data_IF_808991806478
#
_entry.id   IF_808991806478
#
_cell.length_a   1.000
_cell.length_b   1.000
_cell.length_c   1.000
_cell.angle_alpha   90.00
_cell.angle_beta   90.00
_cell.angle_gamma   90.00
#
_symmetry.space_group_name_H-M   'P 1'
#
loop_
_entity.id
_entity.type
_entity.pdbx_description
1 polymer ?
#
# COMPACT_ATOMS: atom_id res chain seq x y z
N UNK A 1 28.55 4.20 -10.61
CA UNK A 1 28.27 4.91 -10.33
C UNK A 1 27.37 5.71 -10.24
N UNK A 2 25.84 4.97 -10.45
CA UNK A 2 24.48 5.80 -11.09
C UNK A 2 24.40 7.13 -10.00
N UNK A 3 24.17 8.23 -11.01
CA UNK A 3 23.87 9.94 -10.85
C UNK A 3 23.62 9.93 -9.12
N UNK A 4 24.36 10.07 -8.06
CA UNK A 4 24.04 10.27 -6.74
C UNK A 4 23.63 11.79 -6.60
N UNK A 5 22.34 12.35 -6.30
CA UNK A 5 21.75 13.54 -6.19
C UNK A 5 22.40 13.98 -4.70
N UNK A 6 22.55 15.12 -4.48
CA UNK A 6 22.12 15.34 -2.63
C UNK A 6 21.15 15.52 -2.52
N UNK A 7 20.18 16.05 -3.16
CA UNK A 7 18.92 16.32 -3.10
C UNK A 7 18.30 15.23 -2.93
N UNK A 8 17.90 13.72 -3.71
CA UNK A 8 17.55 12.85 -3.47
C UNK A 8 17.69 11.25 -3.54
N UNK A 9 19.18 11.77 -3.55
CA UNK A 9 20.37 10.60 -2.92
C UNK A 9 20.16 9.54 -4.13
N UNK A 10 19.99 7.87 -3.58
CA UNK A 10 19.65 6.82 -4.47
C UNK A 10 18.14 6.67 -4.68
N UNK A 11 17.08 7.23 -3.92
CA UNK A 11 15.56 7.19 -3.66
C UNK A 11 15.41 7.46 -5.23
N UNK A 12 15.67 8.27 -5.89
CA UNK A 12 15.02 8.48 -7.48
C UNK A 12 15.51 7.43 -8.75
N UNK A 13 16.64 6.99 -8.29
CA UNK A 13 17.11 5.58 -9.43
C UNK A 13 16.44 4.72 -8.74
N UNK A 14 15.91 4.26 -7.79
CA UNK A 14 15.43 3.07 -6.82
C UNK A 14 13.51 3.22 -7.55
N UNK A 15 12.87 4.87 -7.39
CA UNK A 15 11.86 5.20 -7.42
C UNK A 15 11.51 5.16 -9.33
N UNK A 16 12.87 5.08 -10.04
CA UNK A 16 12.77 5.24 -11.55
C UNK A 16 13.55 3.90 -11.97
N UNK A 17 13.41 3.24 -11.63
CA UNK A 17 13.43 1.42 -11.90
C UNK A 17 11.99 1.14 -12.66
N UNK A 18 12.56 0.22 -13.85
CA UNK A 18 11.71 -0.64 -14.65
C UNK A 18 11.02 -1.23 -13.95
N UNK A 19 11.68 -2.23 -12.85
CA UNK A 19 10.69 -3.48 -12.52
C UNK A 19 11.56 -3.12 -10.95
N UNK A 20 10.24 -3.08 -9.61
CA UNK A 20 10.44 -2.87 -8.43
C UNK A 20 11.35 -3.96 -8.10
N UNK A 21 12.65 -3.95 -7.12
CA UNK A 21 13.31 -4.84 -6.96
C UNK A 21 14.79 -5.15 -7.62
N UNK A 22 14.87 -4.40 -9.48
CA UNK A 22 15.65 -4.67 -9.91
C UNK A 22 17.37 -4.29 -9.40
N UNK A 23 17.67 -2.84 -8.94
CA UNK A 23 18.34 -2.16 -7.87
C UNK A 23 18.56 -3.03 -6.79
N UNK A 24 17.78 -3.26 -6.08
CA UNK A 24 17.91 -3.92 -4.76
C UNK A 24 18.32 -5.39 -4.69
N UNK A 25 18.28 -6.12 -5.70
CA UNK A 25 19.02 -7.62 -5.65
C UNK A 25 19.82 -7.27 -6.78
N UNK A 26 20.48 -6.64 -7.09
CA UNK A 26 21.73 -6.30 -8.40
C UNK A 26 22.43 -5.61 -6.71
N UNK A 27 22.04 -4.72 -6.02
CA UNK A 27 23.27 -4.19 -4.86
C UNK A 27 23.67 -5.21 -3.96
N UNK A 28 22.57 -6.29 -3.58
CA UNK A 28 22.51 -7.31 -2.60
C UNK A 28 23.53 -8.22 -2.97
N UNK A 29 23.55 -8.56 -4.65
CA UNK A 29 24.61 -9.09 -4.84
C UNK A 29 26.08 -8.40 -5.14
N UNK A 30 26.03 -7.75 -5.32
CA UNK A 30 27.46 -6.99 -5.11
C UNK A 30 28.28 -6.35 -4.05
N UNK A 31 26.84 -5.83 -2.96
CA UNK A 31 27.83 -5.48 -1.36
C UNK A 31 26.93 -6.39 -0.42
N UNK A 32 26.43 -7.88 -0.25
CA UNK A 32 25.97 -8.50 0.53
C UNK A 32 24.50 -7.89 0.85
N UNK A 33 24.36 -8.54 2.07
CA UNK A 33 23.18 -8.85 3.00
C UNK A 33 22.51 -7.57 3.25
N UNK A 34 23.39 -6.71 3.74
CA UNK A 34 23.88 -5.46 4.66
C UNK A 34 24.59 -4.38 3.87
N UNK A 35 23.95 -3.72 3.32
CA UNK A 35 24.62 -1.91 2.65
C UNK A 35 24.13 -0.80 3.01
N UNK A 36 24.32 0.12 2.80
CA UNK A 36 24.07 1.48 2.98
C UNK A 36 23.97 2.22 1.67
N UNK A 37 22.91 2.92 1.71
CA UNK A 37 22.41 3.97 0.52
C UNK A 37 22.15 5.33 0.94
N UNK A 38 22.63 6.47 0.08
CA UNK A 38 22.11 7.69 0.83
C UNK A 38 21.08 7.81 0.09
N UNK A 39 20.45 8.36 1.02
CA UNK A 39 18.90 8.88 1.16
C UNK A 39 18.94 10.55 0.51
N UNK A 40 17.34 10.67 0.74
CA UNK A 40 16.72 12.10 0.32
C UNK A 40 17.73 13.08 1.43
N UNK A 41 18.62 14.13 0.74
CA UNK A 41 19.22 15.50 1.97
C UNK A 41 20.27 15.04 2.47
N UNK A 42 20.75 13.94 1.87
CA UNK A 42 21.98 12.87 2.34
C UNK A 42 22.02 12.49 3.53
N UNK A 43 20.81 11.64 4.20
CA UNK A 43 20.34 10.85 4.65
C UNK A 43 21.49 9.73 4.29
N UNK A 44 21.77 9.14 5.29
CA UNK A 44 22.80 7.50 5.37
C UNK A 44 21.27 6.52 5.41
N UNK A 45 21.12 5.86 4.60
CA UNK A 45 19.88 4.35 4.32
C UNK A 45 20.48 3.23 4.54
N UNK A 46 20.18 2.64 5.72
CA UNK A 46 20.61 0.90 5.69
C UNK A 46 19.59 -0.01 5.41
N UNK A 47 20.13 -0.43 4.29
CA UNK A 47 19.32 -1.55 3.55
C UNK A 47 20.12 -2.95 4.20
N UNK A 48 18.81 -3.24 4.58
CA UNK A 48 18.53 -4.87 5.29
C UNK A 48 18.16 -6.03 4.58
N UNK A 49 18.92 -7.24 4.27
CA UNK A 49 18.39 -8.13 3.46
C UNK A 49 18.47 -9.55 4.30
N UNK A 50 19.31 -9.13 5.51
CA UNK A 50 19.44 -10.58 6.68
C UNK A 50 18.12 -10.81 7.67
N UNK A 51 17.68 -12.03 7.57
CA UNK A 51 16.75 -12.48 8.34
C UNK A 51 17.09 -12.15 9.85
N UNK A 52 18.03 -12.09 10.59
CA UNK A 52 18.44 -12.19 11.94
C UNK A 52 18.31 -10.49 12.09
N UNK A 53 19.32 -9.94 11.07
CA UNK A 53 19.07 -8.13 11.36
C UNK A 53 17.60 -8.01 10.93
N UNK A 54 16.78 -8.82 10.15
CA UNK A 54 14.93 -8.27 10.23
C UNK A 54 14.46 -8.61 11.40
N UNK A 55 15.22 -9.66 12.21
CA UNK A 55 14.18 -10.25 13.28
C UNK A 55 14.96 -8.82 14.62
N UNK A 56 15.91 -8.66 14.65
CA UNK A 56 16.52 -7.72 15.66
C UNK A 56 15.60 -6.54 15.34
N UNK A 57 15.20 -6.15 14.49
CA UNK A 57 14.82 -4.69 13.43
C UNK A 57 12.97 -4.29 14.04
N UNK A 58 12.57 -5.76 13.77
CA UNK A 58 11.23 -5.72 14.06
C UNK A 58 10.90 -6.42 15.25
N UNK A 59 11.52 -6.83 16.36
CA UNK A 59 11.92 -6.97 17.69
C UNK A 59 10.95 -6.20 18.51
N UNK A 60 9.58 -6.58 19.21
CA UNK A 60 8.70 -5.57 19.70
C UNK A 60 9.45 -5.54 21.01
N UNK A 61 10.60 -5.99 21.65
CA UNK A 61 11.57 -5.42 22.80
C UNK A 61 12.45 -3.90 22.44
N UNK A 62 12.88 -3.44 20.83
CA UNK A 62 13.49 -2.65 20.26
C UNK A 62 12.70 -1.98 19.29
N UNK A 63 11.38 -0.70 19.74
CA UNK A 63 10.51 0.07 18.95
C UNK A 63 11.47 0.79 18.26
N UNK A 64 12.33 0.41 16.81
CA UNK A 64 12.85 1.18 16.03
C UNK A 64 11.64 2.25 15.50
N UNK A 65 11.26 3.55 15.45
CA UNK A 65 10.37 4.26 14.94
C UNK A 65 9.93 4.04 13.17
N UNK A 66 8.98 4.80 12.69
CA UNK A 66 9.01 4.73 11.16
C UNK A 66 9.83 6.20 11.13
N UNK A 67 10.19 6.28 10.31
CA UNK A 67 11.49 7.18 9.33
C UNK A 67 10.28 8.80 9.46
N UNK A 68 10.98 9.70 9.99
CA UNK A 68 10.25 10.93 10.01
C UNK A 68 9.78 11.61 8.49
N UNK A 69 10.31 11.19 7.70
CA UNK A 69 10.08 11.70 6.28
C UNK A 69 8.47 10.34 5.58
N UNK A 70 8.64 9.32 6.25
CA UNK A 70 7.63 8.96 6.18
C UNK A 70 6.68 9.01 6.68
N UNK A 71 6.45 9.62 8.03
CA UNK A 71 5.53 9.57 9.09
C UNK A 71 4.93 11.23 8.44
N UNK A 72 5.83 11.92 7.76
CA UNK A 72 5.20 13.18 7.49
C UNK A 72 4.37 13.01 5.95
N UNK A 73 5.18 12.37 5.09
CA UNK A 73 4.12 12.25 3.76
C UNK A 73 3.43 11.46 3.74
N UNK A 74 2.77 10.33 4.66
CA UNK A 74 1.64 9.56 5.13
C UNK A 74 1.41 10.57 5.97
N UNK A 75 1.18 11.72 7.13
CA UNK A 75 0.52 12.61 7.74
C UNK A 75 -0.25 13.66 6.67
N UNK A 76 0.53 13.98 5.15
CA UNK A 76 -0.23 14.70 4.48
C UNK A 76 -1.70 14.49 3.95
N UNK A 77 -1.26 12.97 3.59
CA UNK A 77 -2.55 12.50 3.09
C UNK A 77 -3.24 12.08 4.11
N UNK A 78 -3.14 11.65 5.37
CA UNK A 78 -4.24 10.92 6.31
C UNK A 78 -4.69 11.68 7.21
N UNK A 79 -4.12 13.00 7.62
CA UNK A 79 -3.59 13.55 8.71
C UNK A 79 -3.25 13.01 10.00
N UNK A 80 -2.85 13.20 11.15
CA UNK A 80 -2.42 12.30 12.46
C UNK A 80 -3.70 11.39 12.65
N UNK A 81 -2.60 9.92 12.33
CA UNK A 81 -3.95 9.05 12.68
C UNK A 81 -3.05 7.79 12.73
N UNK A 82 -3.58 6.31 13.08
CA UNK A 82 -2.90 5.10 13.29
C UNK A 82 -1.43 4.83 12.23
N UNK A 83 -1.48 5.26 11.39
CA UNK A 83 -0.24 4.67 10.36
C UNK A 83 0.97 5.96 11.08
N UNK A 84 0.36 7.22 11.24
CA UNK A 84 1.65 8.17 11.71
C UNK A 84 2.01 7.92 13.48
N UNK A 85 0.84 7.87 14.56
CA UNK A 85 1.26 7.46 15.44
C UNK A 85 2.04 6.59 16.48
N UNK A 86 3.20 6.49 16.98
CA UNK A 86 3.70 5.54 17.42
C UNK A 86 3.45 5.56 19.11
N UNK A 87 4.38 4.03 19.41
CA UNK A 87 4.16 3.63 20.99
C UNK A 87 2.89 3.82 21.52
N UNK A 88 2.34 3.72 22.55
CA UNK A 88 1.49 3.46 23.53
C UNK A 88 0.18 4.22 22.64
N UNK A 89 -0.30 5.40 22.25
CA UNK A 89 -0.86 5.70 21.07
C UNK A 89 -1.08 4.98 20.55
N UNK A 90 -0.39 4.76 18.98
CA UNK A 90 -0.53 3.92 18.07
C UNK A 90 -1.25 2.42 18.92
N UNK A 91 -0.82 1.98 19.83
CA UNK A 91 -1.21 0.68 20.88
C UNK A 91 -2.74 0.50 20.85
N UNK A 92 -3.35 1.72 21.18
CA UNK A 92 -4.37 2.52 21.82
C UNK A 92 -5.25 2.41 20.63
N UNK A 93 -4.84 3.00 19.46
CA UNK A 93 -5.90 3.20 18.33
C UNK A 93 -6.13 1.82 17.66
N UNK A 94 -4.63 1.29 17.52
CA UNK A 94 -5.19 -0.12 16.48
C UNK A 94 -5.93 -1.46 17.81
N UNK A 95 -6.28 -1.10 19.46
CA UNK A 95 -6.59 -1.90 19.86
C UNK A 95 -8.11 -1.46 19.63
N UNK A 96 -8.68 -0.58 19.05
CA UNK A 96 -9.98 0.03 18.94
C UNK A 96 -10.47 -0.34 17.75
N UNK A 97 -8.94 -0.28 16.40
CA UNK A 97 -9.26 -0.77 15.30
C UNK A 97 -9.25 -2.22 14.68
N UNK A 98 -8.77 -2.92 15.69
CA UNK A 98 -8.46 -4.23 15.72
C UNK A 98 -9.59 -6.00 15.25
N UNK A 99 -10.75 -4.93 16.59
CA UNK A 99 -12.01 -5.98 16.38
C UNK A 99 -12.64 -5.89 14.89
N UNK A 100 -12.37 -4.76 14.08
CA UNK A 100 -13.62 -4.85 12.70
C UNK A 100 -12.84 -6.01 12.09
N UNK A 101 -11.66 -6.68 12.56
CA UNK A 101 -10.51 -7.31 11.68
C UNK A 101 -11.00 -8.23 12.22
N UNK A 102 -11.45 -8.99 13.36
CA UNK A 102 -12.16 -10.46 14.12
C UNK A 102 -13.05 -10.92 13.09
N UNK A 103 -12.42 -12.50 13.20
CA UNK A 103 -12.81 -13.55 12.21
C UNK A 103 -14.24 -13.47 11.97
N UNK A 104 -15.04 -12.96 12.96
CA UNK A 104 -16.50 -13.11 12.92
C UNK A 104 -16.82 -11.56 12.07
N UNK A 105 -15.92 -10.91 12.01
CA UNK A 105 -16.55 -9.46 11.12
C UNK A 105 -16.01 -10.17 9.63
N UNK A 106 -14.89 -10.97 9.36
CA UNK A 106 -14.50 -11.54 8.01
C UNK A 106 -15.38 -11.90 7.51
N UNK A 107 -16.24 -13.01 8.20
CA UNK A 107 -17.25 -14.00 7.74
C UNK A 107 -18.58 -12.65 7.72
N UNK A 108 -18.91 -11.86 8.56
CA UNK A 108 -19.63 -11.11 7.74
C UNK A 108 -19.69 -10.60 6.19
N UNK A 109 -18.33 -9.65 5.77
CA UNK A 109 -18.22 -9.28 5.15
C UNK A 109 -18.04 -10.04 3.71
N UNK A 110 -17.89 -11.58 4.28
CA UNK A 110 -17.69 -12.65 3.00
C UNK A 110 -18.79 -12.80 2.00
N UNK A 111 -20.28 -12.21 2.37
CA UNK A 111 -20.81 -11.95 1.53
C UNK A 111 -21.01 -10.71 0.86
N UNK A 112 -20.11 -9.80 0.99
CA UNK A 112 -20.13 -8.42 -0.12
C UNK A 112 -19.17 -8.78 -0.67
N UNK A 113 -18.00 -9.34 -0.38
CA UNK A 113 -16.80 -9.92 -1.47
C UNK A 113 -17.86 -10.81 -2.51
N UNK A 114 -18.29 -11.37 -2.22
CA UNK A 114 -19.09 -12.52 -3.00
C UNK A 114 -19.90 -11.95 -4.28
N UNK A 115 -20.55 -10.93 -3.63
CA UNK A 115 -21.73 -9.88 -4.18
C UNK A 115 -20.53 -9.24 -5.39
N UNK A 116 -19.98 -8.28 -5.02
CA UNK A 116 -18.80 -7.66 -5.65
C UNK A 116 -17.78 -8.50 -6.75
N UNK A 117 -17.60 -9.58 -6.26
CA UNK A 117 -16.95 -10.67 -7.00
C UNK A 117 -18.00 -11.23 -8.37
N UNK A 118 -19.08 -11.45 -7.75
CA UNK A 118 -20.00 -12.13 -8.96
C UNK A 118 -20.58 -10.75 -9.67
N UNK A 119 -20.57 -9.62 -9.83
CA UNK A 119 -21.02 -8.02 -9.90
C UNK A 119 -19.50 -8.27 -10.94
N UNK A 120 -18.09 -7.98 -10.38
CA UNK A 120 -16.77 -7.76 -11.30
C UNK A 120 -16.78 -9.09 -12.60
N UNK A 121 -16.87 -10.14 -12.26
CA UNK A 121 -16.94 -10.87 -13.44
C UNK A 121 -18.03 -10.86 -14.57
N UNK A 122 -19.13 -10.63 -13.83
CA UNK A 122 -19.94 -9.92 -15.02
C UNK A 122 -20.24 -8.80 -15.84
N UNK A 123 -19.87 -7.97 -15.20
CA UNK A 123 -19.49 -6.27 -15.18
C UNK A 123 -18.43 -6.41 -16.73
N UNK A 124 -17.31 -7.86 -16.31
CA UNK A 124 -15.89 -7.92 -17.17
C UNK A 124 -16.60 -8.74 -18.33
N UNK A 125 -17.03 -9.51 -18.53
CA UNK A 125 -18.00 -10.66 -19.27
C UNK A 125 -18.67 -9.35 -20.42
N UNK A 126 -19.25 -9.18 -19.42
CA UNK A 126 -20.34 -7.69 -20.48
C UNK A 126 -19.61 -6.34 -21.27
N UNK A 127 -18.57 -6.42 -21.03
CA UNK A 127 -17.42 -5.33 -21.81
C UNK A 127 -16.88 -5.73 -22.84
N UNK A 128 -16.77 -7.65 -22.84
CA UNK A 128 -15.98 -8.32 -23.61
C UNK A 128 -16.90 -8.47 -24.90
N UNK A 129 -17.23 -7.89 -26.35
CA UNK A 129 -17.70 -8.13 -27.54
C UNK A 129 -17.04 -9.30 -28.56
N UNK A 130 -15.83 -9.54 -28.29
CA UNK A 130 -15.28 -10.42 -29.10
C UNK A 130 -13.85 -11.28 -28.15
N UNK A 131 -13.36 -11.90 -29.02
CA UNK A 131 -12.58 -12.69 -28.41
C UNK A 131 -10.90 -12.44 -28.23
N UNK A 132 -10.74 -10.96 -29.31
CA UNK A 132 -9.94 -10.45 -29.02
C UNK A 132 -9.83 -8.75 -28.08
N UNK A 133 -10.77 -9.10 -27.24
CA UNK A 133 -11.34 -8.07 -26.68
C UNK A 133 -10.10 -8.13 -25.23
N UNK A 134 -9.68 -6.86 -25.15
CA UNK A 134 -8.38 -6.43 -23.83
C UNK A 134 -9.44 -5.84 -22.68
N UNK A 135 -9.20 -6.06 -21.62
CA UNK A 135 -9.29 -5.42 -20.30
C UNK A 135 -8.46 -4.87 -19.15
N UNK A 136 -8.87 -3.75 -18.75
CA UNK A 136 -7.88 -3.10 -18.01
C UNK A 136 -8.26 -3.50 -16.12
N UNK A 137 -6.90 -4.70 -16.14
CA UNK A 137 -7.58 -5.29 -14.38
C UNK A 137 -7.30 -4.48 -13.65
N UNK A 138 -6.27 -3.40 -13.81
CA UNK A 138 -6.17 -2.85 -12.69
C UNK A 138 -7.57 -1.54 -12.28
N UNK A 139 -7.98 -0.94 -13.51
CA UNK A 139 -9.29 -0.24 -13.58
C UNK A 139 -10.57 -1.12 -12.71
N UNK A 140 -10.33 -2.56 -13.21
CA UNK A 140 -11.44 -3.43 -12.71
C UNK A 140 -11.58 -3.45 -11.19
N UNK A 141 -9.90 -4.49 -11.08
CA UNK A 141 -9.52 -4.22 -9.57
C UNK A 141 -9.55 -3.10 -8.37
N UNK A 142 -9.16 -1.37 -9.43
CA UNK A 142 -9.60 -0.98 -8.23
C UNK A 142 -11.16 -0.34 -7.56
N UNK A 143 -12.27 -0.63 -8.59
CA UNK A 143 -13.30 -0.37 -9.18
C UNK A 143 -13.85 -1.37 -7.74
N UNK A 144 -13.63 -2.58 -7.92
CA UNK A 144 -14.27 -3.75 -6.95
C UNK A 144 -13.95 -3.40 -5.68
N UNK A 145 -12.26 -3.00 -5.52
CA UNK A 145 -11.72 -2.67 -3.97
C UNK A 145 -12.17 -1.59 -3.50
N UNK A 146 -13.02 -0.72 -4.17
CA UNK A 146 -13.46 0.21 -3.29
C UNK A 146 -14.62 0.04 -3.23
N UNK A 147 -15.67 -0.57 -4.12
CA UNK A 147 -16.78 -1.08 -3.82
C UNK A 147 -17.01 -1.79 -2.41
N UNK A 148 -16.15 -2.78 -2.02
CA UNK A 148 -15.77 -4.04 -0.95
C UNK A 148 -15.02 -3.03 0.01
N UNK A 149 -14.46 -1.64 -0.24
CA UNK A 149 -14.23 -1.57 1.46
C UNK A 149 -14.96 -0.38 1.67
N UNK A 150 -15.53 -0.03 0.67
CA UNK A 150 -17.22 1.32 1.01
C UNK A 150 -17.77 0.23 1.80
N UNK A 151 -18.32 -0.72 1.21
CA UNK A 151 -19.90 -1.73 2.31
C UNK A 151 -19.14 -1.95 3.15
N UNK A 152 -17.89 -2.97 3.36
CA UNK A 152 -17.93 -3.58 4.40
C UNK A 152 -17.47 -2.93 5.47
N UNK A 153 -16.43 -1.41 5.28
CA UNK A 153 -15.77 -0.48 6.33
C UNK A 153 -16.38 0.28 6.89
N UNK A 154 -17.22 0.95 5.47
CA UNK A 154 -18.13 2.59 5.96
C UNK A 154 -19.24 2.35 5.44
N UNK A 155 -20.13 1.42 5.19
CA UNK A 155 -21.22 0.85 4.71
C UNK A 155 -21.69 1.90 3.36
N UNK A 156 -21.33 2.40 2.64
CA UNK A 156 -20.39 3.24 2.01
C UNK A 156 -20.86 2.79 0.56
N UNK A 157 -22.11 3.03 -0.39
CA UNK A 157 -22.06 2.21 -1.86
C UNK A 157 -21.43 3.32 -2.47
N UNK A 158 -20.40 3.02 -2.84
CA UNK A 158 -20.04 3.69 -4.33
C UNK A 158 -19.80 3.07 -5.68
N UNK A 159 -21.11 2.35 -5.90
CA UNK A 159 -21.33 1.72 -7.16
C UNK A 159 -20.36 1.96 -8.32
N UNK A 160 -19.02 1.63 -7.70
CA UNK A 160 -18.21 2.10 -9.16
C UNK A 160 -17.68 0.82 -10.13
N UNK A 161 -18.44 -0.87 -9.86
CA UNK A 161 -18.36 -1.06 -10.88
C UNK A 161 -19.61 -1.28 -11.94
N UNK A 162 -20.38 -0.30 -11.28
CA UNK A 162 -21.89 -0.15 -11.89
C UNK A 162 -21.68 1.40 -12.97
N UNK A 163 -20.29 1.67 -13.02
CA UNK A 163 -20.12 2.90 -13.65
C UNK A 163 -20.55 4.19 -12.75
N UNK A 164 -20.93 4.26 -11.78
CA UNK A 164 -21.05 5.51 -11.18
C UNK A 164 -19.95 6.19 -10.55
N UNK A 165 -19.80 7.39 -10.97
CA UNK A 165 -19.02 8.21 -10.31
C UNK A 165 -19.18 8.95 -8.84
N UNK A 166 -19.07 8.61 -8.25
CA UNK A 166 -19.29 9.88 -6.69
C UNK A 166 -18.12 10.76 -6.52
N UNK A 167 -18.64 11.68 -5.87
CA UNK A 167 -17.30 12.39 -5.42
C UNK A 167 -16.02 11.85 -4.74
N UNK A 168 -16.57 11.28 -3.86
CA UNK A 168 -15.48 10.62 -3.02
C UNK A 168 -14.70 9.72 -4.18
N UNK A 169 -15.76 9.04 -5.07
CA UNK A 169 -14.88 7.91 -6.00
C UNK A 169 -13.85 9.08 -6.66
N UNK A 170 -14.05 10.15 -6.84
CA UNK A 170 -13.18 10.38 -7.90
C UNK A 170 -12.36 11.35 -7.03
N UNK A 171 -12.38 11.52 -5.89
CA UNK A 171 -11.20 12.19 -5.21
C UNK A 171 -10.43 10.81 -4.86
N UNK A 172 -10.78 9.48 -4.76
CA UNK A 172 -9.89 8.53 -4.43
C UNK A 172 -9.07 8.27 -5.56
N UNK A 173 -9.14 8.32 -7.27
CA UNK A 173 -8.83 8.17 -8.34
C UNK A 173 -7.69 9.10 -8.32
N UNK A 174 -7.51 10.37 -7.85
CA UNK A 174 -6.22 11.28 -7.46
C UNK A 174 -5.31 11.00 -6.73
N UNK A 175 -5.66 10.31 -5.70
CA UNK A 175 -4.39 9.68 -4.69
C UNK A 175 -3.52 8.53 -5.04
N UNK A 176 -4.38 7.65 -6.13
CA UNK A 176 -4.02 6.28 -6.29
C UNK A 176 -3.15 6.87 -7.77
#
# INVERSE_FOLDING_TARGET
MSSYTVLLGHEHILRDQDNAGDLETKWRKEYGTLYRIGGCLGQDVLVVCDPKTLEHVFHPSRPYPKSNDFVFILGLFTGKGVGTVAGELHQRQRKILNPAFSSVQLRNSQVIFQQCSDKLVNGIKGSLTGPDDTVNVLDWTSKVSLDIIGLASFRYDFSSLDGQETELGQAMKHLL
#
